data_IF_361445945196
#
_entry.id   IF_361445945196
#
_cell.length_a   1.000
_cell.length_b   1.000
_cell.length_c   1.000
_cell.angle_alpha   90.00
_cell.angle_beta   90.00
_cell.angle_gamma   90.00
#
_symmetry.space_group_name_H-M   'P 1'
#
loop_
_entity.id
_entity.type
_entity.pdbx_description
1 polymer ?
#
# COMPACT_ATOMS: atom_id res chain seq x y z
N UNK A 1 5.02 -2.69 -5.91
CA UNK A 1 4.34 -1.57 -5.28
C UNK A 1 4.79 -1.22 -4.04
N UNK A 2 4.47 -0.66 -2.51
CA UNK A 2 4.07 -0.80 -1.33
C UNK A 2 3.15 -0.80 -0.83
N UNK A 3 2.67 -2.06 0.14
CA UNK A 3 1.47 -2.10 0.85
C UNK A 3 1.60 -1.65 2.09
N UNK A 4 0.39 -1.29 2.66
CA UNK A 4 0.18 -0.89 4.34
C UNK A 4 -0.47 -2.27 5.22
N UNK A 5 0.26 -2.93 6.09
CA UNK A 5 -0.61 -4.31 6.23
C UNK A 5 -2.05 -3.64 7.70
N UNK A 6 -3.18 -3.55 7.17
CA UNK A 6 -4.37 -3.37 8.03
C UNK A 6 -3.99 -3.46 9.46
N UNK A 7 -3.97 -4.78 9.64
CA UNK A 7 -4.21 -5.09 10.96
C UNK A 7 -2.59 -4.79 11.98
N UNK A 8 -1.65 -4.58 11.05
CA UNK A 8 -0.11 -3.97 12.29
C UNK A 8 -0.07 -2.68 11.99
N UNK A 9 -0.87 -2.18 11.20
CA UNK A 9 -0.69 -0.40 11.05
C UNK A 9 -1.58 -0.33 12.76
N UNK A 10 -0.85 1.01 13.32
CA UNK A 10 -1.62 1.38 14.57
C UNK A 10 -1.84 2.74 14.41
N UNK A 11 -2.17 3.41 13.19
CA UNK A 11 -2.24 4.95 12.80
C UNK A 11 -1.36 6.07 13.72
N UNK A 12 0.32 6.06 13.95
CA UNK A 12 1.53 6.41 13.94
C UNK A 12 1.67 7.65 13.00
N UNK A 13 0.98 7.74 11.87
CA UNK A 13 1.24 8.84 11.16
C UNK A 13 2.62 8.67 11.01
N UNK A 14 3.79 8.49 10.95
CA UNK A 14 5.05 8.50 10.51
C UNK A 14 5.45 8.69 8.93
N UNK A 15 4.53 7.59 8.31
CA UNK A 15 4.96 7.82 6.87
C UNK A 15 4.70 8.45 5.96
N UNK A 16 3.37 9.17 6.32
CA UNK A 16 2.18 10.15 5.87
C UNK A 16 3.21 11.24 4.85
N UNK A 17 3.76 12.02 5.58
CA UNK A 17 4.44 13.34 5.61
C UNK A 17 5.98 12.83 5.31
N UNK A 18 6.29 11.88 5.06
CA UNK A 18 7.72 11.73 4.19
C UNK A 18 7.30 11.37 2.92
N UNK A 19 6.20 11.00 2.68
CA UNK A 19 6.17 10.52 0.88
C UNK A 19 6.32 11.39 0.28
N UNK A 20 6.97 11.82 -1.02
CA UNK A 20 7.69 12.70 -1.77
C UNK A 20 6.55 12.83 -2.43
N UNK A 21 5.28 11.86 -2.67
CA UNK A 21 4.33 11.86 -4.01
C UNK A 21 2.83 12.24 -3.07
N UNK A 22 2.87 11.82 -1.75
CA UNK A 22 1.98 12.53 -1.24
C UNK A 22 0.96 11.06 -1.61
N UNK A 23 1.20 9.80 -1.63
CA UNK A 23 0.19 8.67 -1.91
C UNK A 23 0.16 8.04 -0.91
N UNK A 24 0.01 8.36 0.69
CA UNK A 24 -0.39 7.69 1.72
C UNK A 24 -1.53 8.57 2.61
N UNK A 25 -2.16 7.82 2.59
CA UNK A 25 -3.84 8.63 3.22
C UNK A 25 -4.28 7.83 4.72
N UNK A 26 -4.50 8.20 5.64
CA UNK A 26 -5.53 7.25 6.80
C UNK A 26 -7.01 7.32 5.91
N UNK A 27 -7.53 6.14 6.11
CA UNK A 27 -8.98 5.31 5.55
C UNK A 27 -9.90 6.55 5.31
N UNK A 28 -10.25 6.94 6.31
CA UNK A 28 -10.89 7.99 6.45
C UNK A 28 -10.54 9.56 5.22
N UNK A 29 -9.38 9.41 4.94
CA UNK A 29 -9.07 10.77 4.24
C UNK A 29 -8.95 10.42 2.85
N UNK A 30 -8.72 8.67 2.04
CA UNK A 30 -8.72 8.60 1.14
C UNK A 30 -10.13 9.02 0.15
N UNK A 31 -9.14 9.62 -1.15
CA UNK A 31 -9.99 10.72 -2.31
C UNK A 31 -10.95 8.62 -2.74
N UNK A 32 -12.34 8.95 -2.85
CA UNK A 32 -13.14 8.23 -3.34
C UNK A 32 -12.57 7.96 -4.91
N UNK A 33 -11.73 7.97 -5.88
CA UNK A 33 -10.93 7.74 -6.90
C UNK A 33 -10.10 6.44 -6.73
N UNK A 34 -9.60 6.24 -5.57
CA UNK A 34 -8.41 5.65 -5.06
C UNK A 34 -9.33 4.49 -4.17
N UNK A 35 -10.42 4.02 -4.05
CA UNK A 35 -11.19 3.60 -2.96
C UNK A 35 -10.35 2.45 -3.17
N UNK A 36 -9.75 1.48 -4.56
CA UNK A 36 -10.07 0.54 -5.12
C UNK A 36 -8.05 -0.09 -4.17
N UNK A 37 -7.56 0.85 -4.06
CA UNK A 37 -6.11 0.91 -3.55
C UNK A 37 -6.41 -0.04 -1.96
N UNK A 38 -7.33 0.88 -1.32
CA UNK A 38 -7.68 0.57 0.44
C UNK A 38 -7.96 -1.04 0.37
N UNK A 39 -8.58 -1.71 -0.97
CA UNK A 39 -8.98 -2.91 -0.87
C UNK A 39 -7.37 -3.40 -1.53
N UNK A 40 -6.29 -3.46 -2.12
CA UNK A 40 -5.44 -3.53 -2.80
C UNK A 40 -4.73 -3.99 -1.19
N UNK A 41 -4.64 -2.67 -0.63
CA UNK A 41 -3.90 -3.03 0.56
C UNK A 41 -4.21 -3.86 1.91
N UNK A 42 -5.32 -3.86 2.30
CA UNK A 42 -6.34 -5.07 2.75
C UNK A 42 -5.66 -6.93 1.98
N UNK A 43 -6.33 -6.84 0.85
CA UNK A 43 -6.69 -8.37 0.28
C UNK A 43 -4.83 -8.61 -0.13
N UNK A 44 -4.11 -7.89 -0.42
CA UNK A 44 -2.79 -8.29 -0.56
C UNK A 44 -1.92 -9.20 0.68
N UNK A 45 -2.76 -9.21 1.93
CA UNK A 45 -2.08 -9.78 3.03
C UNK A 45 -2.99 -10.92 3.24
N UNK A 46 -3.81 -11.25 2.31
CA UNK A 46 -4.97 -12.51 2.71
C UNK A 46 -4.28 -14.00 2.82
N UNK A 47 -3.33 -13.80 1.81
CA UNK A 47 -2.37 -15.42 2.09
C UNK A 47 -1.11 -15.13 2.43
N UNK A 48 -0.57 -14.34 2.77
CA UNK A 48 0.54 -14.00 3.97
C UNK A 48 0.52 -13.59 5.34
N UNK A 49 -0.91 -13.35 5.96
CA UNK A 49 -1.27 -13.20 7.05
C UNK A 49 -0.61 -12.07 7.80
N UNK A 50 -0.23 -11.83 9.26
CA UNK A 50 0.60 -10.45 9.67
C UNK A 50 2.12 -11.46 9.86
N UNK A 51 3.64 -10.95 9.08
CA UNK A 51 4.28 -11.24 9.49
C UNK A 51 5.57 -10.51 10.42
N UNK A 52 4.15 -9.87 11.31
CA UNK A 52 5.06 -8.73 12.23
C UNK A 52 6.23 -7.87 11.66
N UNK A 53 6.44 -7.23 10.40
CA UNK A 53 7.33 -6.36 9.74
C UNK A 53 7.75 -7.22 8.67
N UNK A 54 7.83 -6.12 7.54
CA UNK A 54 8.09 -5.98 6.48
C UNK A 54 9.69 -6.54 6.09
N UNK A 55 10.49 -5.99 7.21
CA UNK A 55 12.06 -5.80 6.75
C UNK A 55 12.59 -7.72 6.98
N UNK A 56 11.67 -8.58 7.37
CA UNK A 56 11.76 -10.02 7.95
C UNK A 56 11.77 -10.62 6.57
N UNK A 57 10.79 -10.53 5.80
CA UNK A 57 10.01 -10.73 4.88
C UNK A 57 10.52 -10.97 3.07
N UNK A 58 10.75 -9.04 3.62
CA UNK A 58 11.62 -8.40 1.80
C UNK A 58 10.43 -8.50 1.27
N UNK A 59 10.61 -8.45 -0.56
CA UNK A 59 9.95 -8.23 -1.49
C UNK A 59 8.73 -9.40 -2.02
N UNK A 60 7.43 -9.51 -1.92
CA UNK A 60 7.00 -10.20 -2.48
C UNK A 60 6.56 -10.13 -3.83
N UNK A 61 6.98 -11.62 -4.26
CA UNK A 61 6.88 -11.70 -6.37
C UNK A 61 5.71 -11.61 -7.10
N UNK A 62 4.55 -10.98 -6.29
CA UNK A 62 3.02 -10.97 -6.97
C UNK A 62 3.03 -9.57 -6.12
N UNK A 63 2.16 -8.91 -7.00
CA UNK A 63 1.29 -7.70 -6.49
C UNK A 63 -0.37 -8.09 -7.05
N UNK A 64 -1.39 -7.33 -6.11
CA UNK A 64 -2.68 -7.43 -6.01
C UNK A 64 -3.11 -7.14 -7.64
N UNK A 65 -4.63 -7.83 -7.63
CA UNK A 65 -4.57 -7.97 -9.06
C UNK A 65 -5.25 -6.40 -9.69
N UNK A 66 -5.69 -5.39 -8.74
CA UNK A 66 -6.03 -4.36 -9.48
C UNK A 66 -4.68 -3.28 -10.01
N UNK A 67 -3.55 -3.66 -8.86
CA UNK A 67 -2.04 -3.54 -9.14
C UNK A 67 -1.61 -3.96 -10.67
N UNK A 68 -1.36 -5.00 -10.31
CA UNK A 68 -1.12 -5.93 -11.78
C UNK A 68 -1.78 -5.89 -13.28
N UNK A 69 -2.95 -5.31 -12.90
CA UNK A 69 -3.86 -4.54 -14.27
C UNK A 69 -3.64 -3.39 -14.73
N UNK A 70 -2.54 -2.50 -13.96
CA UNK A 70 -2.67 -1.10 -14.35
C UNK A 70 -1.34 -1.33 -15.41
N UNK A 71 -1.67 -0.36 -16.60
CA UNK A 71 -0.60 0.06 -17.52
C UNK A 71 0.46 0.63 -16.80
N UNK A 72 1.62 0.61 -17.54
CA UNK A 72 3.16 1.13 -17.20
C UNK A 72 2.68 2.26 -16.96
N UNK A 73 3.10 2.76 -15.87
CA UNK A 73 3.16 4.59 -15.67
C UNK A 73 4.54 5.62 -15.89
N UNK A 74 4.33 6.72 -16.57
CA UNK A 74 4.90 7.36 -16.70
C UNK A 74 6.31 7.63 -15.38
N UNK A 75 7.21 7.31 -15.62
CA UNK A 75 8.49 7.79 -14.47
C UNK A 75 8.20 9.24 -14.58
N UNK A 76 7.33 10.29 -13.51
CA UNK A 76 7.53 11.24 -13.47
C UNK A 76 8.49 11.48 -12.50
N UNK A 77 9.86 12.17 -13.13
CA UNK A 77 11.12 12.52 -12.11
C UNK A 77 10.69 13.60 -10.67
N UNK A 78 10.73 12.84 -9.68
CA UNK A 78 10.41 13.73 -8.89
C UNK A 78 12.07 13.89 -8.25
#
# INVERSE_FOLDING_TARGET
MLYIHPDECVDCGACEPVCPVEAIYYEDDLPAEWSDYYRANVEFFDEIGSPGGAAKVGAYDFDHPVIAALPPQPVEAH
#
